data_IF_263044714673
#
_entry.id   IF_263044714673
#
_cell.length_a   1.000
_cell.length_b   1.000
_cell.length_c   1.000
_cell.angle_alpha   90.00
_cell.angle_beta   90.00
_cell.angle_gamma   90.00
#
_symmetry.space_group_name_H-M   'P 1'
#
loop_
_entity.id
_entity.type
_entity.pdbx_description
1 polymer ?
#
# COMPACT_ATOMS: atom_id res chain seq x y z
N UNK A 1 -10.66 2.40 -16.99
CA UNK A 1 -10.68 2.33 -15.11
C UNK A 1 -11.80 3.89 -14.42
N UNK A 2 -11.36 5.04 -15.23
CA UNK A 2 -11.81 6.02 -14.58
C UNK A 2 -13.61 6.24 -15.30
N UNK A 3 -13.88 5.67 -16.30
CA UNK A 3 -15.49 5.04 -15.97
C UNK A 3 -16.26 4.73 -14.12
N UNK A 4 -15.42 4.34 -14.03
CA UNK A 4 -16.11 3.39 -12.69
C UNK A 4 -15.34 3.95 -11.46
N UNK A 5 -14.30 4.82 -11.31
CA UNK A 5 -13.75 5.64 -10.08
C UNK A 5 -13.70 6.71 -10.63
N UNK A 6 -13.52 7.72 -10.16
CA UNK A 6 -14.14 9.14 -10.53
C UNK A 6 -12.86 9.93 -9.11
N UNK A 7 -13.02 9.04 -7.92
CA UNK A 7 -12.60 9.54 -7.07
C UNK A 7 -11.51 7.80 -6.62
N UNK A 8 -10.70 8.37 -5.76
CA UNK A 8 -10.21 7.38 -5.10
C UNK A 8 -10.65 6.11 -4.08
N UNK A 9 -11.91 7.17 -3.03
CA UNK A 9 -12.33 6.84 -2.68
C UNK A 9 -13.68 5.65 -3.08
N UNK A 10 -13.70 5.60 -4.75
CA UNK A 10 -14.81 5.12 -5.37
C UNK A 10 -13.55 3.52 -5.57
N UNK A 11 -12.52 3.44 -5.72
CA UNK A 11 -11.78 2.13 -6.18
C UNK A 11 -11.55 1.57 -4.69
N UNK A 12 -11.05 2.69 -3.77
CA UNK A 12 -11.14 2.03 -2.70
C UNK A 12 -12.47 0.68 -1.72
N UNK A 13 -13.84 1.71 -2.38
CA UNK A 13 -15.54 0.94 -2.32
C UNK A 13 -15.17 -0.19 -3.66
N UNK A 14 -14.85 -0.26 -4.25
CA UNK A 14 -14.80 -1.39 -5.57
C UNK A 14 -14.00 -2.78 -4.70
N UNK A 15 -12.68 -2.34 -4.01
CA UNK A 15 -12.29 -3.60 -3.49
C UNK A 15 -12.89 -4.34 -2.00
N UNK A 16 -13.77 -3.77 -1.36
CA UNK A 16 -14.69 -4.09 0.02
C UNK A 16 -15.71 -5.23 -0.79
N UNK A 17 -16.56 -5.36 -2.31
CA UNK A 17 -17.56 -5.65 -2.89
C UNK A 17 -18.80 -5.52 -1.74
N UNK A 18 -19.49 -6.34 -2.18
CA UNK A 18 -20.97 -6.92 -1.65
C UNK A 18 -21.23 -6.98 -0.53
N UNK A 19 -20.27 -7.90 -0.21
CA UNK A 19 -19.89 -8.11 1.67
C UNK A 19 -19.97 -7.43 2.47
N UNK A 20 -19.79 -6.37 2.43
CA UNK A 20 -19.42 -4.75 3.84
C UNK A 20 -20.25 -4.22 2.93
N UNK A 21 -21.79 -4.03 3.69
CA UNK A 21 -22.74 -3.09 3.25
C UNK A 21 -22.06 -1.57 3.78
N UNK A 22 -21.46 -1.32 3.29
CA UNK A 22 -20.58 0.50 4.02
C UNK A 22 -21.90 1.47 3.99
N UNK A 23 -22.56 1.50 5.07
CA UNK A 23 -23.78 2.34 5.04
C UNK A 23 -23.11 3.47 4.71
N UNK A 24 -24.02 4.59 3.60
CA UNK A 24 -23.65 5.59 3.27
C UNK A 24 -23.20 5.85 2.03
N UNK A 25 -23.23 4.44 1.38
CA UNK A 25 -22.44 4.84 0.03
C UNK A 25 -23.47 3.97 -1.17
N UNK A 26 -23.63 4.76 -2.32
CA UNK A 26 -24.57 4.58 -3.63
C UNK A 26 -23.95 3.24 -3.94
N UNK A 27 -24.58 2.21 -4.39
CA UNK A 27 -24.43 0.93 -4.96
C UNK A 27 -23.17 0.79 -6.10
N UNK A 28 -22.57 -0.29 -6.64
CA UNK A 28 -21.25 0.35 -7.26
C UNK A 28 -21.91 -1.06 -8.04
N UNK A 29 -21.88 -1.29 -9.77
CA UNK A 29 -21.42 -2.03 -10.43
C UNK A 29 -20.91 -3.35 -10.15
N UNK A 30 -21.19 -4.33 -10.59
CA UNK A 30 -20.57 -5.31 -10.22
C UNK A 30 -19.45 -5.45 -11.41
N UNK A 31 -19.45 -5.18 -12.86
CA UNK A 31 -17.91 -5.35 -12.78
C UNK A 31 -17.14 -4.08 -12.67
N UNK A 32 -17.95 -2.73 -12.23
CA UNK A 32 -16.51 -1.79 -11.65
C UNK A 32 -15.61 -2.44 -10.21
N UNK A 33 -16.47 -3.66 -9.51
CA UNK A 33 -16.31 -4.06 -8.10
C UNK A 33 -15.15 -5.23 -8.56
N UNK A 34 -15.62 -6.15 -9.54
CA UNK A 34 -14.58 -7.16 -10.45
C UNK A 34 -13.38 -5.89 -10.75
N UNK A 35 -13.70 -5.07 -11.72
CA UNK A 35 -12.07 -4.14 -12.44
C UNK A 35 -11.71 -3.65 -10.81
N UNK A 36 -11.96 -3.05 -9.74
CA UNK A 36 -11.08 -2.86 -8.93
C UNK A 36 -10.03 -3.97 -8.53
N UNK A 37 -10.98 -4.95 -7.98
CA UNK A 37 -9.96 -6.73 -7.27
C UNK A 37 -9.07 -7.15 -8.11
N UNK A 38 -9.27 -7.26 -9.61
CA UNK A 38 -8.51 -7.24 -10.62
C UNK A 38 -7.60 -6.53 -10.87
N UNK A 39 -7.46 -5.20 -10.74
CA UNK A 39 -6.47 -4.30 -10.94
C UNK A 39 -5.27 -4.36 -9.76
N UNK A 40 -5.96 -4.88 -8.45
CA UNK A 40 -5.49 -4.94 -7.53
C UNK A 40 -4.38 -5.96 -7.21
N UNK A 41 -5.16 -7.10 -7.62
CA UNK A 41 -4.28 -8.48 -7.90
C UNK A 41 -3.64 -8.31 -9.10
N UNK A 42 -3.43 -7.64 -9.91
CA UNK A 42 -2.49 -7.40 -11.09
C UNK A 42 -2.46 -8.52 -12.28
N UNK A 43 -3.96 -9.09 -12.04
CA UNK A 43 -4.63 -9.38 -13.57
C UNK A 43 -5.09 -8.59 -14.33
N UNK A 44 -5.25 -7.41 -14.26
CA UNK A 44 -5.10 -6.70 -15.28
C UNK A 44 -4.24 -5.40 -15.39
N UNK A 45 -3.73 -5.00 -16.57
CA UNK A 45 -2.68 -3.95 -16.50
C UNK A 45 -3.61 -2.79 -16.94
N UNK A 46 -3.78 -1.76 -15.95
CA UNK A 46 -4.56 -0.72 -16.31
C UNK A 46 -3.17 0.39 -15.51
N UNK A 47 -2.82 0.25 -14.44
CA UNK A 47 -1.54 0.76 -14.60
C UNK A 47 -0.74 -0.10 -13.77
N UNK A 48 0.47 0.39 -14.36
CA UNK A 48 1.71 -0.40 -13.94
C UNK A 48 2.02 -1.02 -12.49
N UNK A 49 2.45 0.05 -11.66
CA UNK A 49 2.27 0.19 -10.34
C UNK A 49 1.16 -1.31 -9.90
N UNK A 50 -0.25 -1.33 -9.90
CA UNK A 50 -0.78 -2.23 -9.45
C UNK A 50 -0.86 -3.52 -10.61
N UNK A 51 -0.03 -3.69 -11.53
CA UNK A 51 0.15 -4.85 -12.80
C UNK A 51 1.34 -5.35 -11.94
N UNK A 52 2.10 -4.87 -11.23
CA UNK A 52 3.60 -4.78 -10.91
C UNK A 52 3.61 -4.88 -9.14
N UNK A 53 2.78 -5.42 -8.74
CA UNK A 53 2.26 -4.90 -7.28
C UNK A 53 3.48 -6.06 -6.49
N UNK A 54 3.43 -6.18 -5.11
CA UNK A 54 4.43 -6.49 -3.98
C UNK A 54 4.21 -8.30 -4.34
N UNK A 55 3.03 -8.76 -4.59
CA UNK A 55 2.46 -10.18 -4.11
C UNK A 55 3.30 -11.00 -5.60
N UNK A 56 3.71 -10.11 -6.64
CA UNK A 56 4.10 -10.58 -8.01
C UNK A 56 5.68 -10.90 -7.45
N UNK A 57 6.36 -10.10 -6.95
CA UNK A 57 7.48 -10.35 -6.67
C UNK A 57 8.05 -11.06 -5.10
N UNK A 58 6.61 -11.16 -4.69
CA UNK A 58 7.59 -11.77 -3.29
C UNK A 58 7.89 -13.08 -3.45
N UNK A 59 7.48 -14.21 -4.09
CA UNK A 59 8.49 -15.66 -4.84
C UNK A 59 9.32 -15.32 -4.85
N UNK A 60 10.24 -14.19 -5.61
CA UNK A 60 11.90 -14.28 -6.43
C UNK A 60 12.19 -13.38 -5.30
N UNK A 61 11.70 -12.59 -4.60
CA UNK A 61 12.56 -11.76 -3.28
C UNK A 61 12.32 -12.88 -2.14
N UNK A 62 11.06 -13.06 -1.29
CA UNK A 62 10.76 -13.86 -0.19
C UNK A 62 11.40 -15.47 -0.06
N UNK A 63 11.61 -16.07 -1.55
CA UNK A 63 11.46 -17.32 -1.64
C UNK A 63 12.86 -17.80 -1.51
N UNK A 64 13.80 -17.12 -0.99
CA UNK A 64 14.94 -17.73 -0.28
C UNK A 64 15.64 -16.67 0.89
N UNK A 65 16.01 -17.37 1.55
CA UNK A 65 16.49 -16.43 2.69
C UNK A 65 18.28 -16.20 2.87
N UNK A 66 18.72 -17.11 0.98
CA UNK A 66 20.34 -16.58 0.84
C UNK A 66 20.25 -15.38 0.01
N UNK A 67 19.18 -14.35 -0.25
CA UNK A 67 19.24 -13.46 -0.98
C UNK A 67 19.40 -12.09 0.15
N UNK A 68 20.42 -11.17 -0.14
CA UNK A 68 20.52 -10.07 0.03
C UNK A 68 19.53 -9.38 -0.51
N UNK A 69 18.59 -8.73 0.36
CA UNK A 69 17.59 -7.27 -0.50
C UNK A 69 17.94 -6.14 0.56
N UNK A 70 17.59 -5.30 -0.67
CA UNK A 70 17.97 -3.80 -0.51
C UNK A 70 16.35 -3.44 -1.05
N UNK A 71 15.79 -2.29 0.07
CA UNK A 71 14.39 -2.32 -0.32
C UNK A 71 14.47 -0.14 -0.08
N UNK A 72 13.97 0.27 -0.98
CA UNK A 72 13.57 1.88 -1.10
C UNK A 72 12.02 1.87 -1.21
N UNK A 73 12.01 2.83 -0.01
CA UNK A 73 10.24 3.46 -0.12
C UNK A 73 10.34 4.66 -0.58
N UNK A 74 8.94 4.55 -1.52
CA UNK A 74 9.14 5.69 -2.27
C UNK A 74 8.96 7.68 -1.19
N UNK A 75 8.63 7.34 -0.29
CA UNK A 75 8.22 8.08 0.83
C UNK A 75 9.45 8.77 1.38
N UNK A 76 10.22 7.83 1.42
CA UNK A 76 11.99 8.07 2.08
C UNK A 76 13.04 7.67 0.96
N UNK A 77 13.18 7.71 -0.77
CA UNK A 77 13.52 7.79 -1.50
C UNK A 77 15.11 7.80 -0.84
N UNK A 78 15.44 8.76 -0.95
CA UNK A 78 16.71 9.82 -0.75
C UNK A 78 17.39 8.72 0.61
N UNK A 79 16.52 8.95 1.88
CA UNK A 79 16.98 8.17 3.16
C UNK A 79 17.41 7.15 2.86
N UNK A 80 16.45 6.07 2.08
CA UNK A 80 17.18 4.70 2.16
C UNK A 80 17.82 4.36 1.01
N UNK A 81 18.16 5.18 -0.21
CA UNK A 81 18.95 5.15 -1.44
C UNK A 81 20.59 5.77 -0.47
N UNK A 82 20.36 6.36 0.46
CA UNK A 82 21.23 6.88 1.02
C UNK A 82 22.19 5.41 2.28
N UNK A 83 21.45 5.08 2.58
CA UNK A 83 21.40 4.01 3.48
C UNK A 83 22.11 2.69 3.06
N UNK A 84 21.27 1.96 1.67
CA UNK A 84 22.12 1.61 0.75
C UNK A 84 23.52 1.57 0.31
N UNK A 85 23.37 3.15 -0.04
CA UNK A 85 25.45 3.40 -0.67
C UNK A 85 26.31 3.32 0.22
N UNK A 86 26.23 3.51 1.78
CA UNK A 86 26.79 3.49 2.36
C UNK A 86 27.28 2.20 2.91
N UNK A 87 26.11 0.97 2.83
CA UNK A 87 26.24 -0.27 3.02
C UNK A 87 27.08 -0.39 2.37
N UNK A 88 26.96 -0.24 0.53
CA UNK A 88 27.48 -0.81 -0.19
C UNK A 88 28.54 -0.18 -0.37
N UNK A 89 29.29 0.66 -0.38
CA UNK A 89 30.59 1.12 -0.35
C UNK A 89 31.54 0.94 0.85
N UNK A 90 32.71 0.93 0.36
CA UNK A 90 34.08 1.00 0.76
C UNK A 90 34.45 2.89 1.62
N UNK A 91 33.52 3.35 0.69
CA UNK A 91 34.10 4.50 1.09
C UNK A 91 33.46 5.70 1.86
N UNK A 92 33.61 6.25 2.87
CA UNK A 92 32.72 7.03 3.75
C UNK A 92 31.78 8.02 3.44
N UNK A 93 32.11 8.48 2.33
CA UNK A 93 31.03 9.38 1.08
C UNK A 93 30.73 9.59 -0.53
N UNK A 94 29.89 8.40 -0.58
CA UNK A 94 29.18 8.99 -1.62
C UNK A 94 28.21 9.35 -1.86
N UNK A 95 28.90 11.23 -2.47
CA UNK A 95 27.89 11.62 -2.92
C UNK A 95 26.70 11.04 -3.95
N UNK A 96 25.99 10.80 -3.95
CA UNK A 96 24.15 10.12 -4.38
C UNK A 96 24.21 10.79 -5.26
N UNK A 97 24.30 11.96 -5.52
CA UNK A 97 23.99 12.79 -6.93
C UNK A 97 24.28 14.37 -6.44
N UNK A 98 25.89 14.69 -7.30
CA UNK A 98 26.19 15.73 -6.85
C UNK A 98 25.80 17.15 -7.65
N UNK A 99 24.37 16.89 -8.27
CA UNK A 99 23.81 18.22 -8.55
C UNK A 99 22.36 18.21 -8.92
N UNK A 100 21.94 17.68 -7.44
CA UNK A 100 20.38 17.47 -7.09
C UNK A 100 20.36 18.39 -6.12
N UNK A 101 20.21 19.39 -5.92
CA UNK A 101 19.60 21.06 -5.05
C UNK A 101 19.20 20.11 -3.82
N UNK A 102 19.71 20.67 -2.69
CA UNK A 102 18.44 19.81 -1.41
C UNK A 102 16.76 20.20 -1.53
N UNK A 103 16.54 21.21 -2.33
CA UNK A 103 15.11 21.88 -3.17
C UNK A 103 14.59 20.80 -3.79
N UNK A 104 15.60 20.10 -4.89
CA UNK A 104 14.70 19.33 -5.46
C UNK A 104 14.46 17.72 -4.99
N UNK A 105 15.53 17.71 -3.81
CA UNK A 105 15.34 16.44 -2.60
C UNK A 105 14.57 16.45 -2.30
N UNK A 106 13.51 16.95 -1.51
CA UNK A 106 12.37 17.79 -0.90
C UNK A 106 11.08 17.28 -1.70
N UNK A 107 11.29 18.40 -3.01
CA UNK A 107 9.99 18.41 -4.15
C UNK A 107 10.28 17.70 -5.20
N UNK A 108 11.10 16.77 -5.33
CA UNK A 108 11.20 15.07 -6.21
C UNK A 108 10.60 13.78 -5.48
N UNK A 109 10.28 13.87 -4.07
CA UNK A 109 8.94 13.03 -3.62
C UNK A 109 8.13 12.34 -4.71
N UNK A 110 8.71 12.26 -5.43
CA UNK A 110 7.32 11.77 -6.94
C UNK A 110 6.16 12.27 -6.84
N UNK A 111 5.92 13.42 -6.79
CA UNK A 111 5.07 14.37 -7.18
C UNK A 111 4.71 14.60 -8.20
N UNK A 112 5.14 14.29 -9.41
CA UNK A 112 4.62 13.93 -10.80
C UNK A 112 3.37 13.31 -10.84
N UNK A 113 2.87 13.57 -9.99
CA UNK A 113 0.90 13.69 -10.61
C UNK A 113 0.72 14.72 -12.00
N UNK A 114 1.77 14.39 -13.03
CA UNK A 114 0.93 14.53 -14.24
C UNK A 114 -0.83 14.53 -14.16
N UNK A 115 -1.41 15.98 -14.21
CA UNK A 115 -3.17 15.50 -13.67
C UNK A 115 -3.57 14.13 -13.47
N UNK A 116 -3.01 13.25 -13.17
CA UNK A 116 -3.99 11.59 -12.26
C UNK A 116 -5.65 12.51 -12.33
N UNK A 117 -5.77 12.12 -13.42
CA UNK A 117 -7.42 12.48 -13.82
C UNK A 117 -8.45 12.05 -12.58
N UNK A 118 -7.99 11.55 -11.41
CA UNK A 118 -8.57 11.48 -9.90
C UNK A 118 -8.74 12.22 -8.94
N UNK A 119 -9.78 13.53 -9.00
CA UNK A 119 -9.93 14.40 -8.19
C UNK A 119 -9.86 13.79 -6.77
N UNK A 120 -9.09 14.58 -5.58
CA UNK A 120 -8.79 14.51 -4.50
C UNK A 120 -7.99 13.20 -4.30
N UNK A 121 -6.64 14.00 -3.24
CA UNK A 121 -5.96 12.80 -2.91
C UNK A 121 -6.10 12.10 -1.43
N UNK A 122 -7.07 13.22 -1.12
CA UNK A 122 -7.57 12.97 0.07
C UNK A 122 -8.87 11.61 0.34
N UNK A 123 -8.51 10.75 1.23
CA UNK A 123 -9.38 9.75 1.55
C UNK A 123 -10.24 10.04 2.24
N UNK A 124 -11.33 9.84 2.09
CA UNK A 124 -12.32 9.94 3.58
C UNK A 124 -11.98 8.65 4.40
N UNK A 125 -12.52 8.96 5.53
CA UNK A 125 -12.65 7.76 6.96
C UNK A 125 -13.13 6.81 6.06
N UNK A 126 -14.32 6.68 5.39
CA UNK A 126 -14.95 5.29 4.83
C UNK A 126 -14.02 5.22 3.64
N UNK A 127 -13.35 5.55 2.64
CA UNK A 127 -12.41 5.39 1.52
C UNK A 127 -11.19 4.39 2.11
N UNK A 128 -10.66 5.54 3.18
CA UNK A 128 -9.57 4.88 3.88
C UNK A 128 -9.53 3.37 4.47
N UNK A 129 -10.48 3.06 5.36
CA UNK A 129 -10.57 1.45 5.60
C UNK A 129 -11.11 0.69 5.00
N UNK A 130 -12.06 1.11 3.46
CA UNK A 130 -12.04 0.45 2.41
C UNK A 130 -10.61 -0.16 2.11
N UNK A 131 -9.80 0.89 1.89
CA UNK A 131 -8.39 0.73 1.49
C UNK A 131 -7.79 -0.85 1.89
N UNK A 132 -7.59 0.17 3.66
CA UNK A 132 -7.35 -0.95 4.66
C UNK A 132 -7.24 -2.19 4.60
N UNK A 133 -8.79 -2.58 4.25
CA UNK A 133 -9.61 -3.91 3.90
C UNK A 133 -8.66 -4.45 2.95
N UNK A 134 -9.03 -3.66 1.65
CA UNK A 134 -8.52 -3.88 0.72
C UNK A 134 -7.38 -4.42 0.17
N UNK A 135 -6.49 -3.79 0.82
CA UNK A 135 -4.59 -3.97 0.59
C UNK A 135 -4.20 -4.49 1.89
N UNK A 136 -4.12 -5.32 2.32
CA UNK A 136 -4.49 -6.13 3.51
C UNK A 136 -3.14 -6.90 3.21
N UNK A 137 -3.53 -8.24 2.03
CA UNK A 137 -2.35 -8.94 1.95
C UNK A 137 -1.31 -8.40 0.64
N UNK A 138 -1.61 -6.89 0.32
CA UNK A 138 -0.38 -6.24 -0.10
C UNK A 138 0.34 -5.28 1.43
N UNK A 139 -0.07 -5.29 2.24
CA UNK A 139 0.79 -4.58 3.46
C UNK A 139 1.50 -5.88 4.04
N UNK A 140 0.83 -6.68 4.31
CA UNK A 140 1.61 -8.31 4.65
C UNK A 140 2.91 -8.60 3.97
N UNK A 141 2.43 -8.63 2.59
CA UNK A 141 3.53 -8.59 1.72
C UNK A 141 5.13 -7.67 2.12
N UNK A 142 4.19 -6.40 1.49
CA UNK A 142 5.33 -5.02 1.79
C UNK A 142 5.93 -5.59 3.11
N UNK A 143 5.90 -5.68 3.99
CA UNK A 143 5.97 -5.55 5.70
C UNK A 143 7.14 -6.80 5.50
N UNK A 144 6.74 -7.95 5.13
CA UNK A 144 7.66 -8.69 5.29
C UNK A 144 8.94 -8.39 4.49
N UNK A 145 9.04 -8.13 2.84
CA UNK A 145 9.56 -7.23 2.34
C UNK A 145 10.74 -6.73 2.97
N UNK A 146 10.51 -5.64 3.85
CA UNK A 146 10.82 -4.82 4.51
C UNK A 146 11.64 -5.30 5.86
N UNK A 147 10.80 -5.78 6.53
CA UNK A 147 12.11 -6.65 7.61
C UNK A 147 12.69 -7.76 7.22
N UNK A 148 12.62 -8.21 5.39
CA UNK A 148 14.15 -8.79 5.31
C UNK A 148 14.96 -8.25 4.72
N UNK A 149 14.98 -7.13 4.96
CA UNK A 149 15.99 -6.15 3.86
C UNK A 149 16.77 -5.57 4.76
N UNK A 150 18.00 -5.52 4.38
CA UNK A 150 19.84 -5.54 5.13
C UNK A 150 19.72 -3.83 5.72
N UNK A 151 18.78 -2.91 4.45
CA UNK A 151 18.84 -1.40 4.90
C UNK A 151 18.37 -0.38 5.82
N UNK A 152 17.12 -2.09 6.95
CA UNK A 152 16.20 -1.36 7.72
C UNK A 152 16.86 -1.61 8.99
N UNK A 153 16.85 -1.20 9.83
CA UNK A 153 16.43 -1.52 11.21
C UNK A 153 15.23 -2.33 11.72
N UNK A 154 15.46 -3.51 12.66
CA UNK A 154 13.94 -3.84 13.26
C UNK A 154 13.20 -2.98 13.88
N UNK A 155 13.59 -2.40 14.40
CA UNK A 155 12.98 -0.65 14.83
C UNK A 155 12.19 0.05 14.01
N UNK A 156 12.84 0.48 12.97
CA UNK A 156 12.12 1.23 11.60
C UNK A 156 11.16 0.55 11.12
N UNK A 157 11.20 -0.97 11.36
CA UNK A 157 10.22 -1.55 10.41
C UNK A 157 8.96 -2.04 11.57
N UNK A 158 9.06 -1.96 12.69
CA UNK A 158 8.09 -2.30 13.63
C UNK A 158 7.15 -1.16 13.56
N UNK A 159 8.16 0.18 14.20
CA UNK A 159 7.33 1.69 14.32
C UNK A 159 6.63 2.07 12.73
N UNK A 160 6.78 1.56 12.02
CA UNK A 160 6.06 1.83 10.54
C UNK A 160 4.94 1.18 10.48
N UNK A 161 4.87 -0.16 10.42
CA UNK A 161 4.15 -1.33 10.60
C UNK A 161 3.23 -1.00 11.82
N UNK A 162 3.74 -0.04 12.96
CA UNK A 162 2.68 0.21 14.26
C UNK A 162 1.25 1.45 13.67
N UNK A 163 2.46 2.22 13.04
CA UNK A 163 2.24 3.83 12.66
C UNK A 163 0.70 3.27 11.42
N UNK A 164 1.06 2.54 10.37
CA UNK A 164 0.23 2.32 9.73
C UNK A 164 -1.03 1.21 9.95
N UNK A 165 -0.62 0.09 11.05
CA UNK A 165 -1.54 -0.92 11.90
C UNK A 165 -2.45 0.20 12.65
N UNK A 166 -2.35 1.17 13.24
CA UNK A 166 -3.05 1.74 14.19
C UNK A 166 -3.98 2.93 13.37
N UNK A 167 -3.04 3.70 11.65
CA UNK A 167 -4.30 4.26 10.81
C UNK A 167 -5.50 3.62 10.55
N UNK A 168 -5.30 2.00 9.70
CA UNK A 168 -6.24 1.08 9.61
C UNK A 168 -7.14 1.11 10.81
N UNK A 169 -6.40 0.04 12.16
CA UNK A 169 -7.52 0.13 12.88
C UNK A 169 -8.24 1.09 13.78
N UNK A 170 -7.87 2.41 13.73
CA UNK A 170 -8.41 3.39 13.68
C UNK A 170 -10.13 3.57 13.25
N UNK A 171 -9.67 3.85 11.58
CA UNK A 171 -10.57 3.98 10.31
C UNK A 171 -11.39 2.44 10.56
N UNK A 172 -11.33 1.34 10.61
CA UNK A 172 -11.76 0.53 10.67
C UNK A 172 -13.13 0.38 11.97
N UNK A 173 -12.64 0.83 12.91
CA UNK A 173 -13.03 1.25 14.93
C UNK A 173 -14.09 2.21 14.73
N UNK A 174 -13.68 3.35 13.77
CA UNK A 174 -14.55 4.58 13.87
C UNK A 174 -16.21 3.64 13.43
N UNK A 175 -16.42 3.12 13.38
CA UNK A 175 -17.63 2.50 13.82
C UNK A 175 -19.48 2.66 12.75
N UNK A 176 -18.58 3.09 11.85
CA UNK A 176 -19.58 2.82 10.46
C UNK A 176 -19.51 1.70 9.59
N UNK A 177 -18.69 0.71 9.30
CA UNK A 177 -18.40 -0.83 9.74
C UNK A 177 -19.45 -1.76 9.75
N UNK A 178 -20.71 -1.91 9.59
CA UNK A 178 -21.46 -2.87 9.99
C UNK A 178 -21.28 -4.38 8.96
N UNK A 179 -19.94 -4.92 9.22
CA UNK A 179 -19.92 -6.36 8.12
C UNK A 179 -21.60 -6.85 8.60
N UNK A 180 -22.52 -6.91 7.16
CA UNK A 180 -23.45 -7.71 7.35
C UNK A 180 -23.32 -9.27 6.78
N UNK A 181 -22.62 -10.16 7.71
CA UNK A 181 -22.54 -11.25 7.49
C UNK A 181 -23.92 -11.86 7.99
N UNK A 182 -24.23 -12.55 6.67
CA UNK A 182 -25.29 -13.94 6.33
C UNK A 182 -24.24 -14.90 7.57
N UNK A 183 -23.99 -14.91 8.46
CA UNK A 183 -22.94 -15.79 9.16
C UNK A 183 -22.02 -15.37 10.00
N UNK A 184 -22.42 -14.46 11.17
CA UNK A 184 -21.57 -13.71 11.90
C UNK A 184 -20.56 -14.40 12.36
N UNK A 185 -18.90 -13.35 12.04
CA UNK A 185 -17.95 -13.80 12.53
C UNK A 185 -17.80 -12.07 12.90
N UNK A 186 -17.29 -12.07 14.00
CA UNK A 186 -16.51 -10.61 13.96
C UNK A 186 -15.23 -10.18 13.43
N UNK A 187 -14.67 -9.05 13.22
CA UNK A 187 -13.51 -8.57 11.94
C UNK A 187 -12.42 -9.19 13.15
N UNK A 188 -12.13 -8.84 14.46
CA UNK A 188 -11.18 -9.58 15.52
C UNK A 188 -11.02 -11.38 14.72
N UNK A 189 -12.10 -12.09 14.66
CA UNK A 189 -11.90 -13.65 13.94
C UNK A 189 -11.54 -13.72 12.33
N UNK A 190 -11.95 -12.60 11.48
CA UNK A 190 -11.27 -12.85 10.38
C UNK A 190 -9.58 -11.92 10.59
N UNK A 191 -9.30 -11.49 11.38
CA UNK A 191 -7.81 -11.27 11.44
C UNK A 191 -7.21 -12.55 12.08
N UNK A 192 -7.60 -13.30 13.31
CA UNK A 192 -7.18 -14.44 13.72
C UNK A 192 -6.87 -15.41 12.45
N UNK A 193 -8.17 -15.23 11.53
CA UNK A 193 -7.88 -16.58 10.92
C UNK A 193 -7.12 -16.77 9.63
N UNK A 194 -6.64 -15.62 9.48
CA UNK A 194 -5.32 -14.99 8.51
C UNK A 194 -4.07 -14.75 8.60
N UNK A 195 -3.89 -15.34 10.26
CA UNK A 195 -2.77 -15.40 10.55
C UNK A 195 -2.33 -17.36 10.62
#
# INVERSE_FOLDING_TARGET
IYRCFRRADDFGRGLVGMSVSLIGFPEMSKYCQKLARETLSGKVQHFEHFFFNYQRYASSVLGSDANEIFSVRTEHLWEDMTSINRILSTANNVEILPNVSPASKETENVRSYGQMPVAGTDLSELGRAAFCYGLHNEFVVYYEIILKSSNFSGRDVVSNMIEQSSICADSMLSGKYQVNEAGGKTIEELWESAS
#
